data_IF_702849978840
#
_entry.id   IF_702849978840
#
_cell.length_a   1.000
_cell.length_b   1.000
_cell.length_c   1.000
_cell.angle_alpha   90.00
_cell.angle_beta   90.00
_cell.angle_gamma   90.00
#
_symmetry.space_group_name_H-M   'P 1'
#
loop_
_entity.id
_entity.type
_entity.pdbx_description
1 polymer ?
#
# COMPACT_ATOMS: atom_id res chain seq x y z
N UNK A 1 12.45 7.61 6.28
CA UNK A 1 11.41 7.43 5.30
C UNK A 1 10.16 7.61 6.18
N UNK A 2 10.11 6.04 6.74
CA UNK A 2 8.59 5.99 7.65
C UNK A 2 8.79 6.70 9.11
N UNK A 3 9.52 7.43 9.33
CA UNK A 3 10.20 7.97 10.59
C UNK A 3 9.52 9.35 10.48
N UNK A 4 9.14 10.08 9.46
CA UNK A 4 8.47 11.32 9.40
C UNK A 4 7.08 10.61 8.74
N UNK A 5 6.15 9.84 8.49
CA UNK A 5 4.90 9.54 7.61
C UNK A 5 3.90 9.24 8.76
N UNK A 6 3.36 10.20 9.24
CA UNK A 6 2.03 10.68 9.94
C UNK A 6 0.55 9.85 9.36
N UNK A 7 0.72 9.27 8.28
CA UNK A 7 -0.56 9.06 8.03
C UNK A 7 -0.91 7.39 7.56
N UNK A 8 0.26 6.86 6.77
CA UNK A 8 0.29 5.78 6.45
C UNK A 8 1.08 5.30 4.88
N UNK A 9 0.89 4.24 4.16
CA UNK A 9 1.88 3.57 3.29
C UNK A 9 0.85 2.78 2.36
N UNK A 10 0.83 3.46 1.20
CA UNK A 10 0.35 2.53 -0.23
C UNK A 10 1.47 1.50 -0.67
N UNK A 11 1.80 0.21 -0.51
CA UNK A 11 2.95 -0.50 -0.92
C UNK A 11 2.47 -1.91 -1.95
N UNK A 12 2.84 -1.56 -2.89
CA UNK A 12 3.21 -2.54 -4.26
C UNK A 12 4.44 -3.31 -4.36
N UNK A 13 4.21 -4.28 -3.91
CA UNK A 13 5.26 -5.82 -3.86
C UNK A 13 4.53 -7.19 -4.47
N UNK A 14 5.95 -7.49 -5.25
CA UNK A 14 5.41 -8.49 -6.21
C UNK A 14 5.45 -9.54 -5.45
N UNK A 15 5.14 -10.59 -5.68
CA UNK A 15 4.11 -11.75 -5.11
C UNK A 15 5.59 -12.91 -5.19
N UNK A 16 6.36 -13.87 -5.07
CA UNK A 16 7.08 -14.48 -5.74
C UNK A 16 6.35 -15.66 -6.66
N UNK A 17 6.54 -15.58 -7.58
CA UNK A 17 6.17 -16.82 -8.74
C UNK A 17 4.33 -15.77 -9.42
N UNK A 18 4.94 -14.49 -9.24
CA UNK A 18 3.96 -13.38 -9.98
C UNK A 18 4.85 -12.61 -11.96
N UNK A 19 3.91 -13.29 -12.62
CA UNK A 19 4.63 -12.93 -13.78
C UNK A 19 4.60 -11.35 -13.90
N UNK A 20 6.03 -10.90 -14.08
CA UNK A 20 6.65 -9.89 -14.63
C UNK A 20 8.19 -9.97 -15.22
N UNK A 21 8.77 -8.62 -15.12
CA UNK A 21 10.31 -8.49 -15.52
C UNK A 21 10.92 -7.57 -14.85
N UNK A 22 11.84 -7.49 -14.31
CA UNK A 22 12.43 -6.94 -13.40
C UNK A 22 12.19 -6.73 -11.90
N UNK A 23 11.50 -7.83 -11.28
CA UNK A 23 11.46 -7.89 -9.84
C UNK A 23 11.77 -8.88 -9.61
N UNK A 24 12.72 -8.34 -8.41
CA UNK A 24 13.48 -9.53 -7.48
C UNK A 24 13.05 -9.41 -6.25
N UNK A 25 11.92 -10.11 -5.45
CA UNK A 25 11.45 -10.15 -4.44
C UNK A 25 11.54 -11.56 -3.33
N UNK A 26 12.48 -11.49 -2.58
CA UNK A 26 12.57 -13.02 -2.20
C UNK A 26 12.02 -13.14 -0.99
N UNK A 27 11.09 -12.22 -0.71
CA UNK A 27 10.45 -12.20 0.59
C UNK A 27 8.95 -12.47 0.50
N UNK A 28 7.92 -13.26 0.98
CA UNK A 28 6.70 -13.87 0.73
C UNK A 28 6.31 -12.55 1.53
N UNK A 29 4.69 -12.38 1.43
CA UNK A 29 3.49 -11.35 1.80
C UNK A 29 3.62 -10.96 3.68
N UNK A 30 3.36 -12.65 3.56
CA UNK A 30 3.41 -12.06 4.95
C UNK A 30 4.95 -11.81 5.63
N UNK A 31 5.87 -11.62 5.40
CA UNK A 31 7.22 -11.11 6.12
C UNK A 31 7.06 -9.43 5.76
N UNK A 32 6.25 -9.04 4.71
CA UNK A 32 6.10 -7.31 4.20
C UNK A 32 5.31 -6.74 5.46
N UNK A 33 3.86 -7.94 5.95
CA UNK A 33 2.77 -7.70 6.78
C UNK A 33 3.61 -7.22 8.20
N UNK A 34 4.12 -8.82 8.72
CA UNK A 34 5.09 -7.98 9.93
C UNK A 34 5.92 -7.21 10.36
N UNK A 35 6.65 -6.76 9.08
CA UNK A 35 8.05 -6.02 9.06
C UNK A 35 6.82 -4.30 8.92
N UNK A 36 5.92 -4.37 8.58
CA UNK A 36 5.16 -3.02 8.91
C UNK A 36 4.28 -3.05 10.36
N UNK A 37 4.16 -4.41 10.60
CA UNK A 37 3.09 -3.71 12.11
C UNK A 37 4.50 -3.99 13.14
N UNK A 38 5.79 -4.23 13.11
CA UNK A 38 6.92 -4.15 13.58
C UNK A 38 7.32 -2.77 13.66
N UNK A 39 7.00 -1.45 12.34
CA UNK A 39 7.26 -0.62 12.02
C UNK A 39 6.37 0.16 12.76
N UNK A 40 4.85 -0.26 13.22
CA UNK A 40 3.82 0.65 13.62
C UNK A 40 2.69 1.05 13.04
N UNK A 41 2.86 0.46 11.58
CA UNK A 41 1.27 0.46 11.20
C UNK A 41 0.51 -0.60 11.05
N UNK A 42 -0.34 -0.58 10.81
CA UNK A 42 -1.34 -1.61 10.56
C UNK A 42 -2.10 -2.00 9.26
N UNK A 43 -2.53 -2.75 8.51
CA UNK A 43 -3.19 -3.24 7.15
C UNK A 43 -4.32 -3.17 7.44
N UNK A 44 -4.44 -2.31 6.16
CA UNK A 44 -6.37 -1.60 5.99
C UNK A 44 -6.83 -2.62 4.64
N UNK A 45 -7.73 -3.66 5.35
CA UNK A 45 -7.97 -4.60 4.50
C UNK A 45 -8.99 -3.72 3.40
N UNK A 46 -9.90 -2.95 3.97
CA UNK A 46 -10.62 -2.10 3.11
C UNK A 46 -9.98 -1.26 2.95
N UNK A 47 -9.52 -0.31 2.60
CA UNK A 47 -8.80 0.51 1.59
C UNK A 47 -7.56 -0.15 0.64
N UNK A 48 -7.08 -1.57 1.01
CA UNK A 48 -6.35 -1.89 0.25
C UNK A 48 -7.35 -3.21 -1.03
N UNK A 49 -8.35 -3.24 -0.43
CA UNK A 49 -9.56 -3.64 -1.61
C UNK A 49 -10.35 -2.51 -2.27
N UNK A 50 -10.42 -1.80 -2.24
CA UNK A 50 -10.96 -0.48 -2.43
C UNK A 50 -9.71 0.01 -3.84
N UNK A 51 -8.50 0.11 -3.41
CA UNK A 51 -7.69 0.42 -4.18
C UNK A 51 -7.45 -0.56 -5.50
N UNK A 52 -7.41 -1.83 -4.87
CA UNK A 52 -7.33 -2.98 -6.13
C UNK A 52 -8.82 -3.13 -6.78
N UNK A 53 -10.17 -2.27 -6.49
CA UNK A 53 -11.21 -2.29 -7.19
C UNK A 53 -11.35 -0.90 -8.24
N UNK A 54 -10.69 0.57 -8.13
CA UNK A 54 -10.86 1.21 -8.77
C UNK A 54 -11.70 2.13 -8.02
N UNK A 55 -11.98 1.47 -6.58
CA UNK A 55 -13.52 2.45 -5.91
C UNK A 55 -12.51 3.96 -5.61
N UNK A 56 -13.46 4.63 -6.21
CA UNK A 56 -13.01 5.80 -5.97
C UNK A 56 -12.26 6.94 -7.32
N UNK A 57 -12.26 6.16 -8.23
CA UNK A 57 -11.83 7.15 -9.32
C UNK A 57 -13.37 7.28 -10.34
N UNK A 58 -13.80 7.96 -10.73
CA UNK A 58 -14.95 8.30 -11.55
C UNK A 58 -13.97 8.69 -13.23
N UNK A 59 -13.36 7.91 -13.75
CA UNK A 59 -12.95 8.15 -14.98
C UNK A 59 -14.17 8.49 -16.02
N UNK A 60 -14.30 9.11 -16.39
CA UNK A 60 -15.13 10.05 -17.76
C UNK A 60 -14.08 9.10 -19.03
N UNK A 61 -14.07 7.92 -19.19
CA UNK A 61 -13.62 7.64 -19.96
C UNK A 61 -13.54 7.50 -22.00
N UNK A 62 -13.92 8.18 -22.70
CA UNK A 62 -14.51 8.12 -24.20
C UNK A 62 -13.64 7.44 -24.83
N UNK A 63 -12.87 6.25 -24.30
CA UNK A 63 -12.72 5.56 -25.79
C UNK A 63 -13.12 3.59 -24.52
N UNK A 64 -13.47 3.30 -24.93
CA UNK A 64 -14.44 2.08 -25.45
C UNK A 64 -13.15 0.68 -25.07
N UNK A 65 -12.47 0.54 -24.61
CA UNK A 65 -11.37 -0.26 -23.52
C UNK A 65 -11.68 -0.31 -22.28
N UNK A 66 -12.83 -1.26 -22.39
CA UNK A 66 -13.15 -2.16 -20.93
C UNK A 66 -12.05 -3.24 -20.36
N UNK A 67 -10.93 -2.91 -20.67
CA UNK A 67 -9.79 -3.96 -20.08
C UNK A 67 -8.57 -3.82 -19.50
N UNK A 68 -8.06 -4.18 -18.47
CA UNK A 68 -7.14 -4.38 -18.21
C UNK A 68 -5.76 -3.29 -17.97
N UNK A 69 -6.14 -2.18 -18.39
CA UNK A 69 -4.51 -0.98 -17.87
C UNK A 69 -3.89 -1.00 -16.30
N UNK A 70 -4.64 -1.47 -15.68
CA UNK A 70 -3.67 -2.11 -14.41
C UNK A 70 -3.56 -3.17 -13.74
N UNK A 71 -3.73 -4.16 -14.64
CA UNK A 71 -3.83 -5.77 -13.45
C UNK A 71 -3.53 -5.97 -12.49
N UNK A 72 -1.88 -5.42 -12.10
CA UNK A 72 -1.07 -5.72 -11.28
C UNK A 72 -1.41 -4.66 -9.96
N UNK A 73 -2.22 -3.76 -10.12
CA UNK A 73 -2.84 -2.99 -9.01
C UNK A 73 -3.80 -3.73 -8.93
N UNK A 74 -5.10 -4.74 -9.55
CA UNK A 74 -5.97 -5.63 -8.84
C UNK A 74 -5.27 -6.59 -8.43
N UNK A 75 -4.26 -7.31 -8.24
CA UNK A 75 -3.93 -8.33 -7.33
C UNK A 75 -3.69 -8.31 -6.23
N UNK A 76 -3.08 -8.96 -5.17
CA UNK A 76 -2.88 -9.01 -3.99
C UNK A 76 -1.70 -8.70 -3.79
N UNK A 77 -1.18 -8.16 -4.68
CA UNK A 77 0.32 -7.30 -4.35
C UNK A 77 0.36 -5.87 -3.89
N UNK A 78 -0.62 -5.38 -3.94
CA UNK A 78 -0.68 -4.12 -3.27
C UNK A 78 -1.80 -4.08 -1.89
N UNK A 79 -0.97 -3.29 -1.17
CA UNK A 79 -1.45 -3.29 0.82
C UNK A 79 -1.31 -1.69 1.08
N UNK A 80 -2.54 -0.99 1.79
CA UNK A 80 -2.97 -0.02 2.34
C UNK A 80 -2.57 -0.34 3.75
N UNK A 81 -2.04 0.29 4.63
CA UNK A 81 -1.55 0.29 5.50
C UNK A 81 -1.49 1.79 6.53
N UNK A 82 -2.36 1.83 7.62
CA UNK A 82 -2.55 3.27 8.31
C UNK A 82 -1.49 3.43 9.23
N UNK A 83 -1.22 4.25 9.67
CA UNK A 83 -0.36 4.45 10.93
C UNK A 83 -1.33 4.07 12.20
N UNK A 84 -1.00 3.74 13.05
CA UNK A 84 -1.08 3.27 14.68
C UNK A 84 -0.21 4.13 15.78
N UNK A 85 1.49 4.02 15.48
CA UNK A 85 2.12 4.38 16.85
C UNK A 85 1.97 5.47 16.32
N UNK A 86 2.38 6.70 17.23
CA UNK A 86 2.61 7.95 17.34
C UNK A 86 4.16 8.11 17.13
N UNK A 87 4.70 9.12 16.45
CA UNK A 87 6.11 8.84 16.47
C UNK A 87 6.56 9.55 17.66
N UNK A 88 7.73 8.94 18.55
CA UNK A 88 7.30 9.13 19.96
C UNK A 88 9.20 9.14 20.46
N UNK A 89 10.02 9.06 19.07
CA UNK A 89 11.27 8.62 18.98
C UNK A 89 12.15 10.36 18.65
N UNK A 90 13.19 10.30 19.51
CA UNK A 90 14.26 11.58 19.49
C UNK A 90 14.90 11.96 18.10
N UNK A 91 14.33 13.12 17.60
CA UNK A 91 14.26 13.53 16.62
C UNK A 91 12.96 13.38 15.31
N UNK A 92 11.98 12.96 15.42
CA UNK A 92 11.00 12.37 14.97
C UNK A 92 9.60 13.86 14.85
N UNK A 93 9.12 14.42 13.58
CA UNK A 93 8.29 15.32 13.91
C UNK A 93 7.22 14.74 14.41
N UNK A 94 6.30 15.72 15.20
CA UNK A 94 5.27 14.95 15.68
C UNK A 94 3.91 15.08 14.36
N UNK A 95 3.28 14.13 14.33
CA UNK A 95 2.22 14.15 13.55
C UNK A 95 0.89 15.80 14.20
N UNK A 96 1.04 16.70 13.06
CA UNK A 96 -0.13 17.73 13.72
C UNK A 96 -1.39 16.84 13.71
N UNK A 97 -2.32 16.97 15.12
CA UNK A 97 -3.51 16.62 14.57
C UNK A 97 -4.46 16.95 13.71
N UNK A 98 -5.06 16.12 12.69
CA UNK A 98 -5.73 16.78 11.86
C UNK A 98 -7.00 17.40 12.23
N UNK A 99 -6.97 18.39 12.53
CA UNK A 99 -8.08 19.47 12.15
C UNK A 99 -9.69 18.85 11.42
#
# INVERSE_FOLDING_TARGET
MHAHNCRGIILSWARLSQWGLGHVNNHDPAYVLETMEGLGYRYSAALSNALRKGEGVRVRDDHNATTERYFWFRRPSLAAFERITPLQAPGCTPCASAL
#
